data_IF_036635636867
#
_entry.id   IF_036635636867
#
_cell.length_a   1.000
_cell.length_b   1.000
_cell.length_c   1.000
_cell.angle_alpha   90.00
_cell.angle_beta   90.00
_cell.angle_gamma   90.00
#
_symmetry.space_group_name_H-M   'P 1'
#
loop_
_entity.id
_entity.type
_entity.pdbx_description
1 polymer ?
#
# COMPACT_ATOMS: atom_id res chain seq x y z
N UNK A 1 51.70 9.12 28.92
CA UNK A 1 50.52 8.98 28.49
C UNK A 1 50.80 8.00 26.79
N UNK A 2 50.11 6.48 26.75
CA UNK A 2 50.13 5.83 25.76
C UNK A 2 49.55 6.49 24.71
N UNK A 3 50.00 6.87 23.03
CA UNK A 3 48.86 7.33 22.47
C UNK A 3 48.06 6.63 21.91
N UNK A 4 46.62 6.31 21.80
CA UNK A 4 45.57 5.41 20.69
C UNK A 4 45.67 5.75 19.61
N UNK A 5 46.26 4.41 18.81
CA UNK A 5 46.59 4.80 17.18
C UNK A 5 45.06 4.97 16.30
N UNK A 6 44.99 5.65 15.90
CA UNK A 6 43.63 6.03 15.33
C UNK A 6 43.22 5.49 14.00
N UNK A 7 42.25 5.50 13.77
CA UNK A 7 41.56 4.04 13.14
C UNK A 7 41.42 4.93 11.45
N UNK A 8 42.51 3.70 10.85
CA UNK A 8 42.84 4.38 9.56
C UNK A 8 41.49 4.29 8.61
N UNK A 9 41.34 5.73 8.05
CA UNK A 9 40.28 5.67 6.77
C UNK A 9 39.88 4.77 6.14
N UNK A 10 38.85 3.93 5.55
CA UNK A 10 39.00 2.99 4.33
C UNK A 10 39.88 3.41 3.08
N UNK A 11 40.20 3.06 2.88
CA UNK A 11 40.72 3.42 1.40
C UNK A 11 40.02 3.08 0.37
N UNK A 12 39.08 4.09 -0.21
CA UNK A 12 38.04 3.94 -1.54
C UNK A 12 38.33 3.18 -2.29
N UNK A 13 39.86 3.31 -2.90
CA UNK A 13 40.39 2.23 -3.72
C UNK A 13 40.35 0.97 -3.95
N UNK A 14 40.46 0.55 -2.12
CA UNK A 14 40.33 -1.10 -1.21
C UNK A 14 38.95 -1.26 -1.15
N UNK A 15 38.34 -0.38 -0.95
CA UNK A 15 36.72 -0.65 -0.94
C UNK A 15 36.12 -1.24 -2.45
N UNK A 16 36.77 -0.56 -3.65
CA UNK A 16 36.21 -0.48 -4.71
C UNK A 16 36.75 -2.08 -5.05
N UNK A 17 38.07 -2.48 -4.73
CA UNK A 17 38.74 -3.96 -4.95
C UNK A 17 37.92 -5.11 -4.30
N UNK A 18 37.87 -4.86 -3.47
CA UNK A 18 36.72 -5.40 -2.36
C UNK A 18 35.08 -5.62 -3.19
N UNK A 19 34.66 -5.42 -3.62
CA UNK A 19 33.57 -5.13 -4.33
C UNK A 19 33.48 -5.68 -5.41
N UNK A 20 34.82 -5.41 -6.13
CA UNK A 20 35.15 -6.32 -7.89
C UNK A 20 35.11 -7.74 -7.54
N UNK A 21 36.04 -7.75 -6.09
CA UNK A 21 36.71 -9.48 -5.97
C UNK A 21 35.15 -10.00 -5.43
N UNK A 22 34.44 -9.60 -4.62
CA UNK A 22 33.24 -10.15 -4.41
C UNK A 22 32.29 -10.28 -5.52
N UNK A 23 32.00 -9.74 -6.41
CA UNK A 23 31.46 -9.66 -7.74
C UNK A 23 31.76 -10.60 -8.51
N UNK A 24 33.11 -11.08 -8.64
CA UNK A 24 34.27 -12.41 -9.18
C UNK A 24 33.61 -13.19 -8.62
N UNK A 25 33.75 -13.42 -7.31
CA UNK A 25 33.60 -14.87 -6.61
C UNK A 25 32.58 -15.09 -6.93
N UNK A 26 31.36 -14.17 -6.93
CA UNK A 26 29.98 -14.63 -6.97
C UNK A 26 29.64 -15.00 -8.60
N UNK A 27 29.98 -14.63 -9.44
CA UNK A 27 30.20 -14.47 -10.57
C UNK A 27 31.25 -15.93 -10.95
N UNK A 28 31.91 -16.86 -10.05
CA UNK A 28 32.44 -17.81 -10.62
C UNK A 28 31.27 -19.05 -9.93
N UNK A 29 30.98 -18.74 -9.25
CA UNK A 29 29.89 -20.09 -8.89
C UNK A 29 30.39 -21.12 -7.91
N UNK A 30 31.34 -20.68 -7.26
CA UNK A 30 31.46 -21.45 -5.97
C UNK A 30 31.02 -21.73 -4.85
N UNK A 31 29.92 -23.15 -5.53
CA UNK A 31 29.24 -23.97 -4.30
C UNK A 31 30.30 -24.42 -3.32
N UNK A 32 30.74 -23.59 -2.49
CA UNK A 32 31.42 -24.42 -1.26
C UNK A 32 30.67 -24.47 0.25
N UNK A 33 30.40 -25.24 0.89
CA UNK A 33 28.78 -25.44 1.95
C UNK A 33 30.04 -25.25 3.49
N UNK A 34 30.49 -24.20 3.06
CA UNK A 34 31.47 -23.98 4.17
C UNK A 34 31.41 -22.44 5.08
N UNK A 35 30.04 -22.17 5.83
CA UNK A 35 29.43 -21.33 6.38
C UNK A 35 30.33 -21.06 7.65
N UNK A 36 31.66 -20.52 7.82
CA UNK A 36 32.07 -20.12 9.11
C UNK A 36 31.11 -19.70 9.93
N UNK A 37 30.83 -19.96 11.07
CA UNK A 37 29.88 -19.36 11.99
C UNK A 37 31.11 -18.57 13.06
N UNK A 38 30.95 -17.16 12.73
CA UNK A 38 31.22 -16.62 13.93
C UNK A 38 30.98 -14.57 13.69
N UNK A 39 30.35 -14.10 13.34
CA UNK A 39 30.06 -12.98 14.30
C UNK A 39 28.25 -12.39 14.20
N UNK A 40 27.93 -12.55 15.23
CA UNK A 40 26.87 -11.93 16.10
C UNK A 40 27.24 -10.19 15.73
N UNK A 41 26.90 -9.12 14.91
CA UNK A 41 26.47 -8.13 15.37
C UNK A 41 24.66 -7.75 14.79
N UNK A 42 24.10 -7.50 15.34
CA UNK A 42 22.30 -7.10 14.96
C UNK A 42 22.56 -5.78 14.35
N UNK A 43 21.81 -5.67 13.42
CA UNK A 43 21.58 -4.50 11.85
C UNK A 43 20.52 -5.04 11.17
N UNK A 44 19.14 -4.32 11.64
CA UNK A 44 18.13 -4.48 10.71
C UNK A 44 18.53 -5.19 9.11
N UNK A 45 17.61 -6.34 9.28
CA UNK A 45 17.39 -6.37 8.13
C UNK A 45 15.90 -5.94 7.72
N UNK A 46 16.31 -4.66 6.98
CA UNK A 46 15.60 -4.35 5.84
C UNK A 46 15.12 -5.31 5.18
N UNK A 47 13.91 -5.48 5.31
CA UNK A 47 12.59 -6.30 3.99
C UNK A 47 13.10 -5.92 2.85
N UNK A 48 14.22 -6.43 2.43
CA UNK A 48 14.45 -6.77 1.02
C UNK A 48 13.30 -8.02 0.58
N UNK A 49 12.44 -6.89 0.14
CA UNK A 49 11.11 -8.07 -0.27
C UNK A 49 12.38 -8.53 -1.90
N UNK A 50 13.01 -9.82 -1.90
CA UNK A 50 13.55 -9.94 -3.16
C UNK A 50 12.20 -10.15 -3.91
N UNK A 51 12.04 -8.63 -4.91
CA UNK A 51 11.48 -8.20 -6.13
C UNK A 51 12.79 -8.72 -6.84
N UNK A 52 12.79 -9.69 -7.13
CA UNK A 52 13.60 -10.27 -8.13
C UNK A 52 12.81 -10.58 -9.28
N UNK A 53 12.67 -9.13 -9.94
CA UNK A 53 11.98 -9.58 -11.33
C UNK A 53 12.26 -8.76 -12.55
N UNK A 54 13.70 -8.61 -12.58
CA UNK A 54 14.50 -8.70 -13.85
C UNK A 54 13.96 -9.89 -14.37
N UNK A 55 12.96 -10.67 -14.69
CA UNK A 55 12.79 -11.04 -16.02
C UNK A 55 11.82 -10.91 -17.01
N UNK A 56 12.62 -10.81 -18.05
CA UNK A 56 12.50 -10.21 -19.28
C UNK A 56 11.62 -11.15 -19.63
N UNK A 57 10.77 -11.32 -19.39
CA UNK A 57 10.16 -12.61 -20.04
C UNK A 57 8.29 -11.62 -20.38
N UNK A 58 8.41 -11.19 -21.40
CA UNK A 58 7.41 -10.49 -21.90
C UNK A 58 6.41 -11.47 -22.17
N UNK A 59 5.86 -12.07 -21.39
CA UNK A 59 4.66 -13.25 -22.13
C UNK A 59 3.06 -12.68 -21.53
N UNK A 60 2.59 -12.26 -22.65
CA UNK A 60 1.04 -11.36 -23.09
C UNK A 60 0.38 -11.76 -21.77
N UNK A 61 0.32 -13.28 -21.30
CA UNK A 61 -0.30 -12.99 -19.77
C UNK A 61 -0.22 -11.70 -18.82
N UNK A 62 -1.75 -10.99 -18.39
CA UNK A 62 -2.52 -10.16 -18.03
C UNK A 62 -1.51 -10.71 -16.51
N UNK A 63 -0.11 -9.73 -16.28
CA UNK A 63 0.47 -9.93 -15.34
C UNK A 63 -0.56 -9.45 -14.07
N UNK A 64 -1.23 -10.55 -13.47
CA UNK A 64 -2.00 -10.29 -11.84
C UNK A 64 -1.38 -10.80 -10.75
N UNK A 65 -1.18 -9.41 -10.26
CA UNK A 65 -0.28 -9.49 -8.73
C UNK A 65 -1.58 -10.12 -7.93
N UNK A 66 -1.07 -11.50 -7.60
CA UNK A 66 -1.44 -12.26 -6.66
C UNK A 66 -1.27 -11.64 -4.68
N UNK A 67 -2.69 -11.06 -4.47
CA UNK A 67 -2.23 -10.47 -3.12
C UNK A 67 -3.05 -11.61 -1.61
N UNK A 68 -2.55 -11.66 -0.54
CA UNK A 68 -2.12 -12.58 0.37
C UNK A 68 -2.66 -14.44 0.17
N UNK A 69 -1.39 -14.35 -0.84
CA UNK A 69 -0.94 -15.52 -1.77
C UNK A 69 -0.18 -16.34 -0.43
N UNK A 70 -1.01 -17.47 0.38
CA UNK A 70 -0.55 -18.17 1.21
C UNK A 70 0.36 -19.76 0.46
N UNK A 71 1.38 -19.75 1.16
CA UNK A 71 2.30 -21.16 0.84
C UNK A 71 1.38 -22.41 0.72
N UNK A 72 1.67 -23.39 -0.36
CA UNK A 72 0.84 -24.52 -0.34
C UNK A 72 1.47 -25.68 0.47
N UNK A 73 1.34 -25.55 1.91
CA UNK A 73 1.64 -26.75 2.48
C UNK A 73 0.52 -27.41 2.78
N UNK A 74 0.39 -28.39 1.44
CA UNK A 74 -0.39 -29.55 1.35
C UNK A 74 0.22 -30.81 2.23
N UNK A 75 -0.71 -30.76 3.14
CA UNK A 75 0.23 -32.71 4.12
C UNK A 75 -0.47 -33.61 2.97
N UNK A 76 0.17 -34.45 2.85
CA UNK A 76 -0.31 -36.18 2.07
C UNK A 76 -1.35 -36.31 2.95
N UNK A 77 -2.36 -36.15 1.85
CA UNK A 77 -3.79 -36.54 2.39
C UNK A 77 -4.86 -36.10 2.87
N UNK A 78 -4.65 -34.65 3.18
CA UNK A 78 -5.84 -33.82 3.31
C UNK A 78 -6.30 -33.39 1.88
N UNK A 79 -7.78 -34.14 1.43
CA UNK A 79 -8.03 -33.28 0.59
C UNK A 79 -9.34 -32.19 0.93
N UNK A 80 -9.35 -31.51 0.40
CA UNK A 80 -10.79 -30.41 0.01
C UNK A 80 -10.47 -28.99 0.22
N UNK A 81 -9.56 -28.86 1.22
CA UNK A 81 -9.15 -27.32 1.56
C UNK A 81 -8.22 -26.40 0.72
N UNK A 82 -8.63 -25.41 -0.06
CA UNK A 82 -7.49 -24.47 -1.00
C UNK A 82 -7.47 -23.27 0.31
N UNK A 83 -6.24 -22.81 0.51
CA UNK A 83 -5.96 -21.84 1.76
C UNK A 83 -6.39 -20.70 0.87
N UNK A 84 -5.89 -20.61 -0.84
CA UNK A 84 -5.48 -19.54 -1.81
C UNK A 84 -7.19 -19.41 -2.47
N UNK A 85 -8.53 -20.02 -1.61
CA UNK A 85 -9.61 -19.56 -2.47
C UNK A 85 -10.42 -18.31 -2.76
N UNK A 86 -9.48 -17.30 -1.86
CA UNK A 86 -10.36 -15.57 -1.65
C UNK A 86 -8.59 -15.27 -2.15
N UNK A 87 -7.77 -15.42 -2.40
CA UNK A 87 -6.69 -14.46 -2.87
C UNK A 87 -7.31 -13.50 -3.52
N UNK A 88 -6.71 -12.36 -3.87
CA UNK A 88 -7.05 -10.52 -4.34
C UNK A 88 -5.99 -10.95 -5.62
N UNK A 89 -6.86 -10.77 -6.48
CA UNK A 89 -6.25 -10.81 -8.33
C UNK A 89 -6.13 -9.17 -8.08
N UNK A 90 -4.90 -8.19 -8.62
CA UNK A 90 -5.05 -7.42 -8.88
C UNK A 90 -4.39 -7.30 -10.67
N UNK A 91 -4.99 -6.50 -11.28
CA UNK A 91 -4.22 -6.32 -12.61
C UNK A 91 -3.29 -5.54 -12.31
N UNK A 92 -1.57 -5.59 -13.42
CA UNK A 92 -0.53 -4.51 -13.05
C UNK A 92 -1.22 -4.04 -13.86
N UNK A 93 -1.30 -2.57 -14.01
CA UNK A 93 -0.57 -1.69 -14.72
C UNK A 93 0.33 -1.72 -15.58
N UNK A 94 0.57 -1.61 -17.13
CA UNK A 94 2.52 -1.65 -18.02
C UNK A 94 3.36 -0.55 -17.41
N UNK A 95 4.24 -1.10 -17.69
CA UNK A 95 5.26 0.10 -16.89
C UNK A 95 5.22 1.36 -18.28
N UNK A 96 4.94 1.07 -19.28
CA UNK A 96 4.53 2.26 -19.97
C UNK A 96 3.37 3.17 -19.62
N UNK A 97 2.55 2.70 -19.28
CA UNK A 97 1.59 3.76 -18.32
C UNK A 97 1.79 4.34 -17.20
N UNK A 98 2.75 3.55 -16.48
CA UNK A 98 3.05 3.95 -14.92
C UNK A 98 3.60 4.99 -14.91
N UNK A 99 4.90 4.89 -16.38
CA UNK A 99 5.87 6.16 -16.28
C UNK A 99 4.88 7.14 -16.93
N UNK A 100 4.28 7.12 -17.86
CA UNK A 100 3.51 7.95 -18.50
C UNK A 100 2.84 9.08 -17.18
N UNK A 101 1.86 8.34 -16.34
CA UNK A 101 1.09 8.78 -14.97
C UNK A 101 2.35 9.76 -14.20
N UNK A 102 3.47 8.70 -14.21
CA UNK A 102 4.42 9.53 -13.33
C UNK A 102 5.00 10.80 -13.62
N UNK A 103 5.62 11.15 -15.61
CA UNK A 103 5.35 12.19 -16.46
C UNK A 103 4.71 13.02 -15.90
N UNK A 104 3.34 13.33 -15.94
CA UNK A 104 2.26 13.98 -16.07
C UNK A 104 2.12 13.96 -14.55
N UNK A 105 2.40 13.60 -13.47
CA UNK A 105 2.47 14.05 -12.04
C UNK A 105 3.57 14.85 -11.70
N UNK A 106 4.44 15.01 -12.54
CA UNK A 106 5.93 15.78 -12.04
C UNK A 106 5.59 16.77 -13.18
N UNK A 107 5.16 16.89 -14.06
CA UNK A 107 4.98 17.91 -15.32
C UNK A 107 3.42 18.75 -14.90
N UNK A 108 3.15 18.17 -14.24
CA UNK A 108 1.44 19.09 -13.84
C UNK A 108 1.78 19.80 -12.16
N UNK A 109 1.87 21.02 -12.35
CA UNK A 109 2.19 21.89 -10.92
C UNK A 109 0.85 21.70 -10.54
N UNK A 110 0.39 21.30 -9.19
CA UNK A 110 -0.56 21.33 -8.33
C UNK A 110 -1.01 22.48 -8.19
N UNK A 111 -2.40 23.40 -8.26
CA UNK A 111 -2.53 24.50 -8.19
C UNK A 111 -3.27 24.70 -6.56
N UNK A 112 -3.02 25.20 -5.40
CA UNK A 112 -3.80 25.05 -4.46
C UNK A 112 -5.58 25.69 -4.36
N UNK A 113 -6.19 24.82 -4.54
CA UNK A 113 -7.43 24.83 -4.99
C UNK A 113 -7.83 26.03 -3.37
N UNK A 114 -9.49 26.61 -3.66
CA UNK A 114 -9.70 27.51 -2.84
C UNK A 114 -10.26 25.84 -1.56
N UNK A 115 -10.47 26.50 -0.20
CA UNK A 115 -11.23 25.51 1.02
C UNK A 115 -12.35 25.45 0.51
N UNK A 116 -13.51 26.54 -0.29
CA UNK A 116 -14.89 26.01 -0.65
C UNK A 116 -14.64 25.08 -1.94
N UNK A 117 -13.69 24.70 -2.58
CA UNK A 117 -13.59 23.38 -3.81
C UNK A 117 -13.43 22.48 -2.81
N UNK A 118 -12.52 22.80 -1.83
CA UNK A 118 -11.99 21.33 -1.14
C UNK A 118 -13.33 20.82 -0.48
N UNK A 119 -14.21 21.54 0.44
CA UNK A 119 -15.68 21.16 0.77
C UNK A 119 -16.68 20.50 -0.29
N UNK A 120 -17.29 19.97 0.08
CA UNK A 120 -18.62 19.31 -0.59
C UNK A 120 -19.72 19.46 0.61
N UNK A 121 -20.77 20.30 0.22
CA UNK A 121 -22.22 19.88 0.39
C UNK A 121 -22.76 18.44 0.80
N UNK A 122 -23.20 18.50 2.14
CA UNK A 122 -24.22 17.69 1.91
C UNK A 122 -25.54 17.86 1.20
N UNK A 123 -25.86 18.65 0.81
CA UNK A 123 -27.10 18.59 -0.01
C UNK A 123 -26.69 18.43 -1.77
N UNK A 124 -25.78 18.31 -2.16
CA UNK A 124 -25.23 18.02 -3.15
C UNK A 124 -25.22 16.48 -3.76
N UNK A 125 -24.28 15.87 -2.17
CA UNK A 125 -24.93 14.10 -2.09
C UNK A 125 -25.78 13.64 -2.03
N UNK A 126 -26.58 14.06 -1.21
CA UNK A 126 -27.61 13.65 -0.72
C UNK A 126 -29.10 14.61 -1.28
N UNK A 127 -29.13 14.81 -2.55
CA UNK A 127 -30.61 15.38 -3.33
C UNK A 127 -31.94 15.21 -2.73
N UNK A 128 -32.46 16.19 -2.13
CA UNK A 128 -33.94 15.38 -1.94
C UNK A 128 -34.57 14.75 -2.76
N UNK A 129 -35.57 13.46 -2.54
CA UNK A 129 -36.02 13.08 -4.14
C UNK A 129 -34.97 12.14 -4.54
N UNK A 130 -33.55 11.79 -4.15
CA UNK A 130 -32.91 10.61 -4.52
C UNK A 130 -33.02 9.74 -3.78
N UNK A 131 -32.26 8.49 -4.42
CA UNK A 131 -32.34 7.13 -4.03
C UNK A 131 -31.21 7.08 -3.02
N UNK A 132 -30.34 8.40 -2.10
CA UNK A 132 -29.64 8.67 -1.43
C UNK A 132 -30.55 9.84 -0.09
N UNK A 133 -31.82 10.03 -0.36
CA UNK A 133 -32.09 10.96 0.54
C UNK A 133 -32.41 10.39 1.52
N UNK A 134 -32.86 11.09 2.12
CA UNK A 134 -32.86 10.79 4.12
C UNK A 134 -33.70 11.96 4.47
N UNK A 135 -34.44 11.77 5.32
CA UNK A 135 -35.58 13.16 6.33
C UNK A 135 -34.83 13.59 7.29
N UNK A 136 -34.70 15.21 6.90
CA UNK A 136 -34.07 15.77 7.68
C UNK A 136 -34.97 16.48 8.89
N UNK A 137 -34.69 16.69 9.83
CA UNK A 137 -35.16 17.18 11.48
C UNK A 137 -35.34 18.54 11.10
N UNK A 138 -36.60 18.83 11.53
CA UNK A 138 -37.22 20.18 11.27
C UNK A 138 -36.59 20.93 12.44
N UNK A 139 -36.79 22.56 12.34
CA UNK A 139 -35.77 23.31 13.14
C UNK A 139 -36.67 23.47 14.61
N UNK A 140 -36.18 23.59 15.65
CA UNK A 140 -36.52 23.07 17.03
C UNK A 140 -36.13 24.58 18.06
N UNK A 141 -36.77 24.90 18.63
CA UNK A 141 -36.11 25.91 19.68
C UNK A 141 -36.28 25.19 21.42
N UNK A 142 -35.57 26.08 22.66
CA UNK A 142 -36.32 25.24 23.87
C UNK A 142 -37.59 26.09 24.25
N UNK A 143 -38.00 26.95 23.26
CA UNK A 143 -39.73 27.21 23.74
C UNK A 143 -40.86 26.13 23.50
N UNK A 144 -40.05 24.49 22.34
CA UNK A 144 -41.03 23.48 22.35
C UNK A 144 -41.22 22.75 23.73
N UNK A 145 -42.20 21.99 23.84
CA UNK A 145 -42.19 20.75 24.75
C UNK A 145 -41.88 19.99 24.42
N UNK A 146 -41.28 18.62 24.83
CA UNK A 146 -40.80 17.88 24.29
C UNK A 146 -41.68 17.13 23.74
N UNK A 147 -43.28 17.12 23.80
CA UNK A 147 -44.26 16.08 23.15
C UNK A 147 -44.49 16.92 21.78
N UNK A 148 -44.53 18.54 21.70
CA UNK A 148 -44.68 19.16 20.67
C UNK A 148 -43.51 19.28 19.53
N UNK A 149 -42.57 19.08 19.80
CA UNK A 149 -41.20 18.35 19.38
C UNK A 149 -41.04 16.83 18.78
N UNK A 150 -41.40 15.78 18.97
CA UNK A 150 -41.60 14.32 19.16
C UNK A 150 -42.62 14.54 18.22
N UNK A 151 -43.85 14.81 18.10
CA UNK A 151 -44.90 15.07 17.04
C UNK A 151 -44.77 16.30 15.69
N UNK A 152 -43.83 17.34 15.68
CA UNK A 152 -43.25 17.88 14.74
C UNK A 152 -42.45 16.54 13.96
N UNK A 153 -41.45 15.91 14.60
CA UNK A 153 -40.06 14.83 13.92
C UNK A 153 -41.32 13.89 13.38
N UNK A 154 -42.04 13.14 13.91
CA UNK A 154 -43.23 12.19 13.58
C UNK A 154 -43.81 12.65 12.20
N UNK A 155 -43.98 13.45 12.30
CA UNK A 155 -45.27 14.49 11.15
C UNK A 155 -43.83 14.53 9.60
N UNK A 156 -43.03 15.09 10.21
CA UNK A 156 -41.63 15.01 8.87
C UNK A 156 -41.51 13.80 8.64
N UNK A 157 -41.30 12.75 9.25
CA UNK A 157 -40.61 11.61 8.80
C UNK A 157 -41.94 10.82 8.12
N UNK A 158 -43.36 11.14 8.42
CA UNK A 158 -44.72 10.17 8.01
C UNK A 158 -44.44 10.73 6.25
N UNK A 159 -44.21 12.48 6.22
CA UNK A 159 -44.42 12.64 5.15
C UNK A 159 -42.98 12.50 4.20
N UNK A 160 -42.56 12.01 4.44
CA UNK A 160 -40.99 11.86 3.91
C UNK A 160 -41.03 10.53 3.60
N UNK A 161 -42.01 9.60 3.97
CA UNK A 161 -42.43 8.09 3.69
C UNK A 161 -43.03 7.98 2.34
N UNK A 162 -43.88 8.95 2.43
CA UNK A 162 -45.22 8.55 1.13
C UNK A 162 -44.73 8.97 0.08
#
# INVERSE_FOLDING_TARGET
>A
GQDMPRKRPFSAKQKRKQLQDKRERKRQGFQDGVRSSSNSRSGSHDRHEEHTDTSDSESFSLQVRKLNQQPQVRKPGERGYDPNRYRLHFERESREEVERRKKIAREKILEPVSEIETEVDIEDVYKTGSVLDFPKRPPWNYQMSKDQLLAQEEKCFREYLE
#
